data_IF_387727177784
#
_entry.id   IF_387727177784
#
_cell.length_a   1.000
_cell.length_b   1.000
_cell.length_c   1.000
_cell.angle_alpha   90.00
_cell.angle_beta   90.00
_cell.angle_gamma   90.00
#
_symmetry.space_group_name_H-M   'P 1'
#
loop_
_entity.id
_entity.type
_entity.pdbx_description
1 polymer ?
#
# COMPACT_ATOMS: atom_id res chain seq x y z
N UNK A 1 8.93 -2.06 -0.32
CA UNK A 1 8.80 -0.23 0.00
C UNK A 1 7.10 -0.08 -0.80
N UNK A 2 6.68 0.29 0.17
CA UNK A 2 5.35 0.72 -0.22
C UNK A 2 4.81 1.93 -1.69
N UNK A 3 5.68 2.76 -1.47
CA UNK A 3 5.53 3.89 -2.86
C UNK A 3 6.07 2.65 -3.87
N UNK A 4 7.29 2.09 -4.17
CA UNK A 4 7.68 1.65 -4.78
C UNK A 4 6.56 0.05 -5.47
N UNK A 5 5.71 -0.33 -4.99
CA UNK A 5 4.56 -1.67 -4.66
C UNK A 5 3.34 -0.79 -5.52
N UNK A 6 3.16 0.73 -4.53
CA UNK A 6 1.81 1.57 -5.37
C UNK A 6 2.29 1.54 -6.55
N UNK A 7 3.69 2.05 -7.40
CA UNK A 7 3.57 2.59 -8.49
C UNK A 7 3.31 1.15 -9.57
N UNK A 8 4.01 -0.15 -9.38
CA UNK A 8 3.78 -1.27 -9.37
C UNK A 8 2.69 -2.03 -9.84
N UNK A 9 1.68 -1.49 -8.83
CA UNK A 9 0.53 -1.73 -8.97
C UNK A 9 -0.63 -1.10 -10.13
N UNK A 10 -0.42 0.77 -9.91
CA UNK A 10 -0.51 1.00 -10.38
C UNK A 10 -0.44 1.08 -12.16
N UNK A 11 1.09 0.94 -12.25
CA UNK A 11 1.51 0.61 -13.73
C UNK A 11 0.71 -0.70 -14.24
N UNK A 12 -0.03 -1.53 -13.46
CA UNK A 12 -0.51 -2.84 -13.97
C UNK A 12 -2.50 -2.65 -13.98
N UNK A 13 -2.20 -1.43 -13.78
CA UNK A 13 -4.06 -1.03 -14.01
C UNK A 13 -4.49 -0.76 -12.61
N UNK A 14 -3.68 -0.93 -11.45
CA UNK A 14 -4.62 -0.31 -10.17
C UNK A 14 -5.17 0.89 -10.17
N UNK A 15 -5.70 1.17 -9.37
CA UNK A 15 -6.24 2.68 -9.14
C UNK A 15 -6.11 2.80 -7.62
N UNK A 16 -5.09 3.97 -7.48
CA UNK A 16 -5.01 3.81 -6.07
C UNK A 16 -5.82 5.14 -4.97
N UNK A 17 -6.41 4.13 -3.98
CA UNK A 17 -7.29 4.55 -2.79
C UNK A 17 -7.16 5.25 -1.74
N UNK A 18 -6.01 4.90 -1.01
CA UNK A 18 -5.22 5.69 -0.38
C UNK A 18 -3.50 5.67 -0.56
N UNK A 19 -3.30 6.74 -0.68
CA UNK A 19 -1.78 7.10 -0.82
C UNK A 19 -1.10 6.57 0.12
N UNK A 20 0.13 6.48 -0.02
CA UNK A 20 1.02 6.14 1.38
C UNK A 20 0.84 6.86 2.51
N UNK A 21 0.49 6.47 3.71
CA UNK A 21 0.61 7.33 5.11
C UNK A 21 1.12 6.30 6.35
N UNK A 22 1.51 6.81 6.94
CA UNK A 22 2.16 6.57 8.01
C UNK A 22 1.67 6.15 9.64
N UNK A 23 1.27 5.27 9.85
CA UNK A 23 0.32 4.37 11.31
C UNK A 23 1.12 5.37 12.10
N UNK A 24 0.76 5.49 13.68
CA UNK A 24 0.85 5.54 14.62
C UNK A 24 1.33 4.93 15.42
N UNK A 25 1.90 3.19 14.93
CA UNK A 25 2.77 2.44 15.31
C UNK A 25 3.83 2.29 14.17
N UNK A 26 4.34 2.84 12.88
CA UNK A 26 5.12 3.18 12.24
C UNK A 26 5.22 2.57 11.10
N UNK A 27 3.91 1.98 11.21
CA UNK A 27 3.90 1.38 9.60
C UNK A 27 3.63 2.00 8.50
N UNK A 28 4.08 1.99 7.26
CA UNK A 28 3.22 2.61 6.46
C UNK A 28 2.09 1.67 5.54
N UNK A 29 1.20 2.65 5.05
CA UNK A 29 0.12 1.24 4.35
C UNK A 29 -0.11 2.34 2.92
N UNK A 30 -0.71 1.73 2.29
CA UNK A 30 -1.60 2.01 1.29
C UNK A 30 -2.65 1.18 0.89
N UNK A 31 -3.96 1.76 -0.01
CA UNK A 31 -4.33 0.97 -0.49
C UNK A 31 -4.53 0.86 -1.89
N UNK A 32 -4.82 0.05 -2.87
CA UNK A 32 -5.08 0.40 -4.67
C UNK A 32 -5.88 -1.11 -4.68
N UNK A 33 -7.09 -0.09 -5.68
CA UNK A 33 -7.98 -1.45 -6.34
C UNK A 33 -7.43 -2.13 -7.22
N UNK A 34 -7.37 -3.48 -7.54
CA UNK A 34 -6.99 -4.05 -8.70
C UNK A 34 -8.10 -3.73 -9.97
N UNK A 35 -7.65 -4.33 -11.19
CA UNK A 35 -8.77 -4.07 -12.22
C UNK A 35 -10.07 -4.85 -12.46
N UNK A 36 -10.05 -6.08 -11.32
CA UNK A 36 -10.74 -6.48 -11.13
C UNK A 36 -12.27 -6.40 -9.82
N UNK A 37 -11.62 -4.80 -9.43
CA UNK A 37 -12.16 -4.19 -8.24
C UNK A 37 -11.90 -4.63 -6.66
N UNK A 38 -11.10 -5.30 -6.58
CA UNK A 38 -10.14 -6.27 -5.28
C UNK A 38 -9.67 -5.05 -4.71
N UNK A 39 -10.01 -4.53 -3.36
CA UNK A 39 -9.34 -3.69 -2.44
C UNK A 39 -7.88 -4.33 -1.99
N UNK A 40 -7.03 -4.05 -1.88
CA UNK A 40 -6.02 -5.14 -1.57
C UNK A 40 -4.72 -3.59 -0.93
N UNK A 41 -4.50 -4.28 0.10
CA UNK A 41 -3.72 -3.20 0.84
C UNK A 41 -2.08 -3.72 0.95
N UNK A 42 -1.65 -2.47 1.11
CA UNK A 42 -0.05 -2.22 0.59
C UNK A 42 0.85 -2.00 1.77
N UNK A 43 1.41 -2.84 2.60
CA UNK A 43 1.98 -1.96 4.28
C UNK A 43 3.06 -2.58 4.15
N UNK A 44 4.09 -1.77 4.74
CA UNK A 44 5.32 -2.81 5.77
C UNK A 44 5.42 -3.26 6.86
N UNK A 45 6.18 -3.88 7.15
CA UNK A 45 6.13 -4.47 8.27
C UNK A 45 6.33 -3.71 9.51
N UNK A 46 5.63 -4.29 10.28
CA UNK A 46 5.78 -3.53 11.59
C UNK A 46 7.73 -3.77 12.02
N UNK A 47 7.98 -2.70 12.55
CA UNK A 47 9.35 -2.62 12.86
C UNK A 47 9.80 -2.28 14.59
N UNK A 48 8.79 -2.24 15.36
CA UNK A 48 8.54 -2.22 16.30
C UNK A 48 9.65 -3.65 17.15
N UNK A 49 10.36 -2.94 18.51
CA UNK A 49 11.34 -3.91 19.20
C UNK A 49 9.97 -5.17 19.76
N UNK A 50 10.25 -6.21 19.22
CA UNK A 50 9.79 -7.42 19.53
C UNK A 50 10.62 -8.37 20.83
#
# INVERSE_FOLDING_TARGET
>A
DVPAALATASAAGGVVVTEPTTTPWGQTVAYVRDPNGILVELATAVTGPT
#
